data_IF_994013646517
#
_entry.id   IF_994013646517
#
_cell.length_a   1.000
_cell.length_b   1.000
_cell.length_c   1.000
_cell.angle_alpha   90.00
_cell.angle_beta   90.00
_cell.angle_gamma   90.00
#
_symmetry.space_group_name_H-M   'P 1'
#
loop_
_entity.id
_entity.type
_entity.pdbx_description
1 polymer ?
#
# COMPACT_ATOMS: atom_id res chain seq x y z
N UNK A 1 11.27 -3.78 -12.67
CA UNK A 1 12.02 -3.82 -11.59
C UNK A 1 10.44 -3.40 -10.72
N UNK A 2 10.33 -4.59 -9.85
CA UNK A 2 9.32 -4.94 -8.87
C UNK A 2 8.62 -4.02 -8.30
N UNK A 3 7.40 -4.14 -8.20
CA UNK A 3 6.57 -2.92 -7.41
C UNK A 3 5.57 -4.01 -6.05
N UNK A 4 6.02 -3.54 -5.12
CA UNK A 4 4.99 -3.98 -3.93
C UNK A 4 4.14 -2.89 -3.54
N UNK A 5 2.95 -3.75 -3.44
CA UNK A 5 1.35 -2.61 -3.02
C UNK A 5 1.19 -2.99 -1.82
N UNK A 6 0.75 -2.51 -1.05
CA UNK A 6 0.46 -2.30 0.39
C UNK A 6 -1.00 -1.71 0.73
N UNK A 7 -1.81 -2.52 0.95
CA UNK A 7 -3.46 -2.42 1.55
C UNK A 7 -2.86 -2.20 3.06
N UNK A 8 -2.86 -1.51 3.83
CA UNK A 8 -2.32 -1.61 5.12
C UNK A 8 -3.51 -1.45 6.51
N UNK A 9 -3.12 -2.63 6.87
CA UNK A 9 -4.69 -3.32 8.02
C UNK A 9 -4.09 -3.82 9.07
N UNK A 10 -4.26 -3.69 10.30
CA UNK A 10 -3.50 -4.36 11.51
C UNK A 10 -4.12 -5.27 11.56
N UNK A 11 -5.41 -5.70 11.29
CA UNK A 11 -5.91 -7.63 11.63
C UNK A 11 -5.57 -7.86 10.10
N UNK A 12 -5.52 -7.40 9.08
CA UNK A 12 -5.66 -8.05 8.16
C UNK A 12 -4.83 -6.92 6.94
N UNK A 13 -3.84 -7.25 6.12
CA UNK A 13 -3.26 -6.57 5.59
C UNK A 13 -3.06 -7.31 4.34
N UNK A 14 -3.66 -6.50 2.93
CA UNK A 14 -3.55 -6.59 1.48
C UNK A 14 -1.89 -6.68 1.32
N UNK A 15 -1.47 -7.35 -0.05
CA UNK A 15 -0.43 -7.05 -0.46
C UNK A 15 -0.31 -7.75 -1.80
N UNK A 16 0.26 -7.27 -2.94
CA UNK A 16 0.69 -7.49 -4.52
C UNK A 16 2.08 -7.36 -4.63
N UNK A 17 2.06 -7.96 -5.31
CA UNK A 17 3.88 -8.00 -6.33
C UNK A 17 3.40 -7.38 -7.82
N UNK A 18 3.59 -6.57 -8.10
CA UNK A 18 3.89 -6.15 -9.78
C UNK A 18 5.36 -6.42 -10.44
N UNK A 19 5.41 -6.97 -11.45
CA UNK A 19 6.18 -6.94 -12.50
C UNK A 19 6.06 -6.34 -13.58
N UNK A 20 6.98 -5.09 -14.48
CA UNK A 20 6.83 -4.80 -15.81
C UNK A 20 7.09 -5.80 -16.71
N UNK A 21 5.98 -5.91 -17.49
CA UNK A 21 6.42 -7.30 -18.45
C UNK A 21 6.58 -6.78 -20.78
N UNK A 22 6.01 -7.24 -21.38
CA UNK A 22 5.93 -7.05 -22.43
C UNK A 22 4.69 -6.21 -23.30
N UNK A 23 3.79 -6.87 -22.65
CA UNK A 23 2.45 -6.65 -22.28
C UNK A 23 1.97 -5.63 -21.49
N UNK A 24 2.33 -5.22 -20.40
CA UNK A 24 1.66 -4.86 -19.55
C UNK A 24 2.28 -5.34 -18.19
N UNK A 25 1.74 -4.37 -17.17
CA UNK A 25 2.01 -5.46 -15.77
C UNK A 25 1.43 -6.72 -15.44
N UNK A 26 2.40 -7.46 -15.17
CA UNK A 26 2.21 -8.65 -14.60
C UNK A 26 2.08 -8.94 -13.02
N UNK A 27 1.57 -9.50 -12.66
CA UNK A 27 1.11 -9.99 -11.01
C UNK A 27 1.29 -11.12 -10.84
N UNK A 28 2.42 -11.43 -10.24
CA UNK A 28 3.51 -12.06 -9.78
C UNK A 28 2.76 -12.86 -8.51
N UNK A 29 2.61 -12.21 -7.31
CA UNK A 29 2.00 -12.58 -6.22
C UNK A 29 1.28 -11.58 -5.77
N UNK A 30 -0.21 -12.59 -4.70
CA UNK A 30 -1.01 -11.31 -4.39
C UNK A 30 -1.84 -12.37 -3.11
N UNK A 31 -1.77 -11.33 -1.93
CA UNK A 31 -2.30 -12.10 -0.90
C UNK A 31 -2.59 -11.24 0.41
N UNK A 32 -3.09 -12.03 1.40
CA UNK A 32 -3.23 -11.02 2.87
C UNK A 32 -2.30 -11.77 3.53
N UNK A 33 -1.72 -10.95 4.65
CA UNK A 33 -1.55 -11.60 6.15
C UNK A 33 -2.43 -11.25 7.15
N UNK A 34 -2.50 -12.04 7.94
CA UNK A 34 -3.55 -12.05 8.83
C UNK A 34 -2.91 -12.43 10.37
N UNK A 35 -2.95 -10.98 11.45
CA UNK A 35 -2.49 -10.75 12.21
C UNK A 35 -3.32 -11.45 13.16
N UNK A 36 -4.57 -11.75 13.36
CA UNK A 36 -6.00 -11.85 14.28
C UNK A 36 -5.52 -13.30 14.64
N UNK A 37 -5.48 -14.07 15.60
CA UNK A 37 -5.63 -15.83 16.24
C UNK A 37 -6.96 -15.72 16.72
N UNK A 38 -8.05 -15.17 16.71
CA UNK A 38 -9.55 -15.22 17.13
C UNK A 38 -9.40 -14.62 18.24
N UNK A 39 -8.44 -14.36 19.37
CA UNK A 39 -8.84 -13.46 20.53
C UNK A 39 -8.75 -12.11 20.58
N UNK A 40 -9.89 -11.77 21.45
CA UNK A 40 -9.91 -10.53 21.25
C UNK A 40 -9.06 -9.42 22.06
N UNK A 41 -7.99 -10.26 22.85
CA UNK A 41 -6.50 -9.33 23.18
C UNK A 41 -5.95 -9.62 22.74
N UNK A 42 -5.29 -9.51 20.79
CA UNK A 42 -4.31 -9.53 20.28
C UNK A 42 -3.21 -8.75 21.13
N UNK A 43 -2.12 -9.17 21.54
CA UNK A 43 -1.07 -7.99 21.57
C UNK A 43 -0.90 -7.09 20.59
N UNK A 44 -0.51 -6.02 20.84
CA UNK A 44 -0.33 -5.00 19.59
C UNK A 44 1.29 -4.94 19.31
N UNK A 45 2.15 -5.55 20.15
CA UNK A 45 3.48 -5.91 19.77
C UNK A 45 3.61 -7.66 18.80
N UNK A 46 2.86 -8.38 19.09
CA UNK A 46 2.71 -9.54 18.35
C UNK A 46 1.97 -9.45 17.06
N UNK A 47 1.18 -8.83 17.32
CA UNK A 47 0.23 -8.28 15.46
C UNK A 47 1.40 -7.36 14.42
N UNK A 48 2.31 -6.50 15.13
CA UNK A 48 3.41 -5.88 14.60
C UNK A 48 4.53 -6.77 14.20
N UNK A 49 5.08 -7.57 14.98
CA UNK A 49 6.11 -8.52 14.95
C UNK A 49 5.25 -9.65 13.33
N UNK A 50 4.49 -10.24 13.74
CA UNK A 50 3.68 -11.29 12.56
C UNK A 50 3.95 -10.13 10.99
N UNK A 51 3.36 -9.37 11.05
CA UNK A 51 3.44 -7.90 9.61
C UNK A 51 4.74 -7.98 9.60
N UNK A 52 5.40 -7.64 10.33
CA UNK A 52 7.20 -7.84 10.29
C UNK A 52 7.95 -9.02 9.39
N UNK A 53 7.15 -10.37 10.20
CA UNK A 53 7.65 -11.51 9.74
C UNK A 53 7.42 -11.79 8.71
N UNK A 54 6.28 -11.41 8.35
CA UNK A 54 5.63 -12.45 7.02
C UNK A 54 5.90 -11.17 6.13
N UNK A 55 5.80 -9.98 6.08
CA UNK A 55 6.09 -9.14 4.69
C UNK A 55 7.81 -9.17 4.97
N UNK A 56 8.91 -9.47 5.66
CA UNK A 56 9.82 -9.76 5.54
C UNK A 56 10.06 -11.38 4.67
N UNK A 57 9.47 -11.92 4.38
CA UNK A 57 9.48 -12.99 3.67
C UNK A 57 9.13 -12.48 2.41
N UNK A 58 7.85 -12.14 2.29
CA UNK A 58 7.55 -11.29 0.78
C UNK A 58 8.77 -10.07 0.23
N UNK A 59 9.46 -9.79 0.76
CA UNK A 59 10.95 -8.69 0.52
C UNK A 59 12.01 -9.33 -0.06
N UNK A 60 12.13 -10.84 1.09
CA UNK A 60 12.93 -11.60 0.12
C UNK A 60 13.14 -12.73 -0.66
N UNK A 61 12.13 -13.19 -0.72
CA UNK A 61 11.28 -13.40 -2.16
C UNK A 61 11.32 -12.99 -3.25
N UNK A 62 10.70 -11.93 -2.89
CA UNK A 62 10.37 -10.89 -4.76
C UNK A 62 11.33 -9.77 -4.43
N UNK A 63 11.86 -9.13 -3.74
CA UNK A 63 13.07 -8.20 -4.18
C UNK A 63 12.73 -7.44 -4.13
N UNK A 64 11.46 -6.46 -4.23
CA UNK A 64 11.17 -5.30 -4.69
C UNK A 64 12.15 -4.47 -4.67
N UNK A 65 11.65 -3.57 -6.23
CA UNK A 65 12.78 -2.14 -5.82
C UNK A 65 12.10 -0.99 -5.33
N UNK A 66 10.52 -1.35 -5.20
CA UNK A 66 10.02 -0.14 -4.65
C UNK A 66 8.71 -0.41 -3.90
N UNK A 67 8.25 0.54 -2.91
CA UNK A 67 6.82 -0.27 -2.06
C UNK A 67 6.03 1.04 -1.63
N UNK A 68 4.59 0.90 -2.06
CA UNK A 68 4.15 1.46 -2.51
C UNK A 68 2.54 1.03 -1.45
N UNK A 69 2.54 2.32 -0.53
CA UNK A 69 1.24 1.94 0.80
C UNK A 69 0.34 2.71 0.30
N UNK A 70 -0.90 2.52 0.56
CA UNK A 70 -1.77 3.44 0.35
C UNK A 70 -2.14 4.31 1.59
N UNK A 71 -2.14 5.60 1.29
CA UNK A 71 -1.99 6.69 2.51
C UNK A 71 -3.22 6.59 3.18
N UNK A 72 -2.98 6.40 4.66
CA UNK A 72 -4.11 6.92 5.52
C UNK A 72 -4.97 7.96 5.39
N UNK A 73 -6.27 8.53 5.42
CA UNK A 73 -6.80 9.34 5.58
C UNK A 73 -7.01 10.04 6.86
N UNK A 74 -6.75 10.83 7.26
CA UNK A 74 -6.70 11.99 7.95
C UNK A 74 -8.25 12.53 8.67
N UNK A 75 -8.94 11.87 8.29
CA UNK A 75 -10.78 12.74 8.59
C UNK A 75 -10.93 11.45 10.15
N UNK A 76 -10.75 12.07 10.84
CA UNK A 76 -10.23 11.59 12.06
C UNK A 76 -12.09 11.28 12.83
N UNK A 77 -13.09 11.00 11.95
CA UNK A 77 -14.15 10.01 12.99
C UNK A 77 -13.54 9.07 13.73
N UNK A 78 -12.51 8.31 13.54
CA UNK A 78 -12.54 7.32 14.70
C UNK A 78 -11.00 7.64 14.42
N UNK A 79 -10.37 8.10 15.32
CA UNK A 79 -8.59 8.66 15.77
C UNK A 79 -8.23 7.32 15.96
N UNK A 80 -8.36 6.63 16.62
CA UNK A 80 -8.46 5.13 17.80
C UNK A 80 -7.74 4.63 16.65
N UNK A 81 -8.73 4.45 15.47
CA UNK A 81 -8.35 3.20 14.36
C UNK A 81 -7.16 3.73 13.36
N UNK A 82 -6.99 5.25 13.25
CA UNK A 82 -5.82 5.68 12.63
C UNK A 82 -4.54 5.66 13.37
N UNK A 83 -4.16 5.51 14.49
CA UNK A 83 -3.60 5.29 15.46
C UNK A 83 -2.53 3.91 15.52
N UNK A 84 -3.86 3.37 15.39
CA UNK A 84 -3.74 1.60 15.53
C UNK A 84 -3.41 1.41 13.85
N UNK A 85 -3.69 1.71 12.71
CA UNK A 85 -3.26 1.81 11.65
C UNK A 85 -1.73 2.24 11.62
N UNK A 86 -1.27 3.01 12.06
CA UNK A 86 -0.01 4.18 11.66
C UNK A 86 0.89 3.33 12.52
N UNK A 87 0.96 2.45 13.19
CA UNK A 87 1.51 1.67 13.52
C UNK A 87 1.89 0.26 12.68
N UNK A 88 0.97 -0.49 11.92
CA UNK A 88 0.88 -1.24 10.96
C UNK A 88 2.28 -0.94 9.78
N UNK A 89 1.18 0.34 9.70
CA UNK A 89 2.36 1.37 8.65
C UNK A 89 3.21 1.26 8.85
N UNK A 90 4.09 1.98 10.50
CA UNK A 90 5.54 2.03 10.48
C UNK A 90 6.34 1.36 10.21
N UNK A 91 5.60 -0.39 10.00
CA UNK A 91 6.95 -1.81 10.18
C UNK A 91 7.17 -1.44 8.18
N UNK A 92 5.95 -0.93 7.64
CA UNK A 92 6.96 -1.20 6.15
C UNK A 92 7.17 -0.04 6.02
N UNK A 93 7.43 1.42 6.63
CA UNK A 93 8.17 1.98 6.47
C UNK A 93 9.25 1.60 6.66
N UNK A 94 9.58 0.86 7.73
CA UNK A 94 10.81 0.49 8.30
C UNK A 94 11.62 -0.48 7.61
N UNK A 95 11.05 -1.56 6.97
CA UNK A 95 11.53 -2.22 6.20
C UNK A 95 12.22 -2.37 5.06
N UNK A 96 11.28 -0.79 4.41
CA UNK A 96 11.71 -0.44 3.15
C UNK A 96 13.16 0.10 3.62
N UNK A 97 13.22 0.92 4.47
CA UNK A 97 14.70 1.53 4.93
C UNK A 97 15.38 0.67 5.35
N UNK A 98 15.41 -0.11 6.24
CA UNK A 98 16.23 -0.92 6.50
C UNK A 98 16.98 -2.02 5.30
N UNK A 99 16.63 -1.79 4.24
CA UNK A 99 16.86 -2.95 2.65
C UNK A 99 16.90 -1.59 1.65
N UNK A 100 16.66 -0.20 2.40
CA UNK A 100 17.25 0.74 0.97
C UNK A 100 16.50 0.71 0.11
N UNK A 101 14.49 0.09 -0.20
CA UNK A 101 13.80 0.22 -0.85
C UNK A 101 13.07 0.97 -0.84
N UNK A 102 12.74 2.41 -1.23
CA UNK A 102 12.03 3.50 -1.23
C UNK A 102 10.65 2.65 -0.83
N UNK A 103 9.88 3.87 -0.57
CA UNK A 103 8.31 3.72 0.23
C UNK A 103 7.62 5.06 -0.31
N UNK A 104 6.80 4.76 -1.10
CA UNK A 104 5.64 5.78 -1.60
C UNK A 104 4.35 5.71 -1.29
N UNK A 105 3.62 6.60 -1.57
CA UNK A 105 2.08 6.38 -0.56
C UNK A 105 1.50 7.05 -1.55
N UNK A 106 0.20 6.54 -2.00
CA UNK A 106 -0.96 7.15 -2.80
C UNK A 106 -2.04 7.72 -1.78
N UNK A 107 -2.96 8.18 -2.05
CA UNK A 107 -4.61 8.64 -1.44
C UNK A 107 -5.38 7.97 -2.18
N UNK A 108 -6.33 7.18 -1.53
CA UNK A 108 -7.08 6.15 -1.98
C UNK A 108 -7.72 6.72 -3.52
N UNK A 109 -8.09 8.11 -3.10
CA UNK A 109 -8.93 8.53 -4.28
C UNK A 109 -7.99 8.33 -5.60
N UNK A 110 -6.47 8.72 -5.21
CA UNK A 110 -5.92 9.06 -6.90
C UNK A 110 -5.60 7.38 -7.09
N UNK A 111 -5.61 6.23 -6.24
CA UNK A 111 -5.56 4.97 -6.85
C UNK A 111 -6.68 4.79 -7.68
N UNK A 112 -7.98 5.14 -6.87
CA UNK A 112 -9.28 4.61 -7.81
C UNK A 112 -9.36 5.56 -9.08
N UNK A 113 -9.55 6.24 -9.10
CA UNK A 113 -8.93 7.30 -10.28
C UNK A 113 -8.20 6.78 -11.37
N UNK A 114 -7.21 6.33 -10.92
CA UNK A 114 -6.05 5.64 -12.33
C UNK A 114 -6.59 4.41 -12.46
N UNK A 115 -7.57 4.02 -11.75
CA UNK A 115 -7.87 2.13 -11.82
C UNK A 115 -8.63 2.62 -12.84
N UNK A 116 -9.92 3.22 -12.39
CA UNK A 116 -11.43 2.80 -12.76
C UNK A 116 -11.94 4.54 -13.47
N UNK A 117 -10.73 5.48 -13.59
CA UNK A 117 -11.40 6.34 -14.17
C UNK A 117 -12.14 7.36 -12.97
N UNK A 118 -12.73 6.95 -11.77
CA UNK A 118 -13.42 7.78 -10.73
C UNK A 118 -12.42 7.66 -9.84
N UNK A 119 -12.28 8.86 -8.90
CA UNK A 119 -11.84 8.68 -7.95
C UNK A 119 -13.01 8.46 -6.75
N UNK A 120 -14.32 8.49 -7.09
CA UNK A 120 -15.16 7.78 -5.96
C UNK A 120 -15.70 6.19 -6.42
N UNK A 121 -14.82 5.69 -7.25
CA UNK A 121 -15.21 3.87 -7.41
C UNK A 121 -15.14 3.29 -5.78
N UNK A 122 -16.63 2.68 -5.89
CA UNK A 122 -16.68 1.41 -5.19
C UNK A 122 -15.82 0.25 -5.40
N UNK A 123 -15.94 -0.70 -4.00
CA UNK A 123 -15.21 -1.63 -4.24
C UNK A 123 -15.32 -2.76 -5.43
N UNK A 124 -16.25 -2.96 -5.87
CA UNK A 124 -16.74 -4.11 -6.88
C UNK A 124 -16.10 -3.65 -8.18
N UNK A 125 -16.73 -1.88 -8.39
CA UNK A 125 -15.67 -1.39 -9.62
C UNK A 125 -14.25 -1.74 -9.63
N UNK A 126 -13.27 -1.35 -8.28
CA UNK A 126 -12.13 -1.72 -8.47
C UNK A 126 -11.88 -3.21 -8.23
N UNK A 127 -13.04 -4.67 -8.02
CA UNK A 127 -12.35 -5.16 -8.39
C UNK A 127 -12.43 -5.97 -9.64
N UNK A 128 -13.70 -5.16 -10.23
CA UNK A 128 -13.74 -5.79 -12.17
C UNK A 128 -12.79 -4.87 -12.46
N UNK A 129 -12.27 -3.58 -12.45
CA UNK A 129 -11.03 -3.31 -13.59
C UNK A 129 -9.97 -4.16 -13.30
N UNK A 130 -9.38 -4.61 -11.85
CA UNK A 130 -8.41 -5.23 -11.67
C UNK A 130 -8.54 -6.49 -12.49
N UNK A 131 -9.40 -7.21 -12.26
CA UNK A 131 -9.82 -8.74 -12.93
C UNK A 131 -10.01 -8.68 -14.87
N UNK A 132 -10.34 -7.39 -15.13
CA UNK A 132 -10.30 -6.97 -16.81
C UNK A 132 -8.71 -6.64 -16.93
N UNK A 133 -8.09 -6.00 -16.39
CA UNK A 133 -6.19 -5.72 -16.76
C UNK A 133 -5.60 -6.94 -16.67
N UNK A 134 -5.92 -7.84 -15.83
CA UNK A 134 -4.72 -9.07 -15.48
C UNK A 134 -5.61 -10.33 -16.11
N UNK A 135 -7.24 -10.20 -16.82
CA UNK A 135 -7.61 -10.94 -17.43
C UNK A 135 -7.73 -12.63 -16.42
N UNK A 136 -8.21 -12.09 -15.12
CA UNK A 136 -8.83 -12.94 -14.31
C UNK A 136 -10.09 -13.47 -14.20
N UNK A 137 -10.02 -14.83 -14.21
CA UNK A 137 -12.04 -15.74 -14.08
C UNK A 137 -12.45 -15.24 -13.34
N UNK A 138 -12.00 -14.59 -11.96
CA UNK A 138 -12.75 -13.63 -11.13
C UNK A 138 -12.36 -12.97 -10.22
N UNK A 139 -13.33 -11.98 -9.63
CA UNK A 139 -12.62 -10.99 -9.18
C UNK A 139 -11.86 -11.25 -8.03
N UNK A 140 -10.69 -10.51 -7.63
CA UNK A 140 -9.64 -10.91 -6.51
C UNK A 140 -10.18 -10.57 -5.46
N UNK A 141 -10.36 -11.51 -4.42
CA UNK A 141 -10.93 -11.84 -2.90
C UNK A 141 -9.55 -12.44 -1.90
N UNK A 142 -9.59 -12.26 -0.23
CA UNK A 142 -10.60 -10.80 -0.37
C UNK A 142 -10.11 -9.48 -1.14
N UNK A 143 -11.16 -8.15 -0.38
CA UNK A 143 -11.22 -7.12 -1.15
C UNK A 143 -9.38 -6.61 -1.07
N UNK A 144 -8.98 -6.90 0.77
CA UNK A 144 -7.45 -6.10 0.96
C UNK A 144 -6.52 -6.68 -0.29
N UNK A 145 -7.09 -7.98 -0.88
CA UNK A 145 -6.19 -8.62 -1.96
C UNK A 145 -6.16 -7.26 -3.17
N UNK A 146 -7.53 -7.04 -3.60
CA UNK A 146 -7.54 -6.14 -4.73
C UNK A 146 -7.15 -4.87 -4.40
N UNK A 147 -7.45 -4.27 -3.45
CA UNK A 147 -7.19 -2.98 -2.91
C UNK A 147 -5.09 -3.07 -2.90
N UNK A 148 -4.84 -3.81 -2.52
CA UNK A 148 -3.13 -3.92 -2.81
C UNK A 148 -2.86 -3.76 -4.30
N UNK A 149 -3.32 -4.91 -4.84
CA UNK A 149 -3.07 -4.80 -6.50
C UNK A 149 -3.58 -3.74 -6.85
N UNK A 150 -4.47 -2.64 -6.52
CA UNK A 150 -4.25 -1.65 -7.20
C UNK A 150 -3.65 -0.43 -6.60
N UNK A 151 -3.10 -0.52 -5.86
CA UNK A 151 -2.19 -0.09 -5.09
C UNK A 151 -0.96 0.26 -5.72
N UNK A 152 -0.66 -1.05 -6.26
CA UNK A 152 0.75 -1.69 -7.10
C UNK A 152 0.37 -0.87 -8.79
N UNK A 153 -0.91 -1.06 -9.28
CA UNK A 153 -1.08 -0.60 -10.71
C UNK A 153 -1.04 0.67 -10.70
N UNK A 154 -1.38 1.44 -9.57
CA UNK A 154 -1.72 2.83 -9.48
C UNK A 154 0.05 3.29 -9.65
N UNK A 155 0.87 2.79 -9.09
CA UNK A 155 2.19 2.99 -8.99
C UNK A 155 2.95 2.81 -10.66
N UNK A 156 2.69 1.73 -11.36
CA UNK A 156 2.87 1.32 -12.50
C UNK A 156 2.53 2.28 -14.02
N UNK A 157 0.99 2.69 -13.51
CA UNK A 157 0.73 3.27 -14.62
C UNK A 157 1.11 5.06 -14.46
N UNK A 158 1.52 5.73 -13.38
CA UNK A 158 2.04 6.60 -12.91
C UNK A 158 3.59 7.01 -13.46
N UNK A 159 4.45 5.41 -13.25
CA UNK A 159 5.65 5.64 -13.67
C UNK A 159 5.78 5.11 -15.07
N UNK A 160 4.84 4.61 -16.17
CA UNK A 160 5.25 4.33 -17.19
C UNK A 160 4.51 5.52 -18.03
N UNK A 161 3.31 6.25 -17.60
CA UNK A 161 2.68 7.33 -18.15
C UNK A 161 3.77 8.71 -18.78
N UNK A 162 4.16 8.57 -20.27
CA UNK A 162 4.63 9.62 -20.87
C UNK A 162 4.66 11.00 -20.43
N UNK A 163 5.75 11.34 -19.76
CA UNK A 163 6.29 12.75 -18.83
C UNK A 163 5.50 13.77 -19.38
N UNK A 164 4.11 14.32 -19.07
CA UNK A 164 3.82 15.71 -18.86
C UNK A 164 4.65 16.54 -18.02
N UNK A 165 5.39 16.85 -18.19
CA UNK A 165 6.52 17.82 -17.46
C UNK A 165 6.61 17.39 -16.25
N UNK A 166 8.46 17.07 -16.07
CA UNK A 166 9.15 17.05 -14.89
C UNK A 166 8.65 18.00 -13.74
N UNK A 167 7.68 17.81 -12.91
CA UNK A 167 7.47 18.45 -11.64
C UNK A 167 7.06 17.80 -10.69
N UNK A 168 7.80 17.22 -9.62
CA UNK A 168 6.86 16.95 -8.24
C UNK A 168 7.08 15.54 -8.03
N UNK A 169 8.15 14.70 -7.95
CA UNK A 169 7.98 13.28 -7.14
C UNK A 169 9.01 13.44 -6.51
N UNK A 170 9.49 14.10 -5.37
CA UNK A 170 10.62 13.97 -4.47
C UNK A 170 9.78 15.07 -3.35
N UNK A 171 8.66 14.30 -2.54
CA UNK A 171 7.95 14.41 -1.59
C UNK A 171 8.63 12.72 -0.60
N UNK A 172 9.51 12.25 -0.78
CA UNK A 172 9.94 11.22 0.00
C UNK A 172 10.37 12.16 1.57
N UNK A 173 9.42 11.63 2.63
CA UNK A 173 10.03 12.80 3.59
C UNK A 173 8.70 13.70 4.39
N UNK A 174 8.45 13.07 5.65
CA UNK A 174 7.34 13.84 6.49
C UNK A 174 8.37 15.23 6.71
N UNK A 175 8.67 16.19 6.76
CA UNK A 175 9.29 17.38 7.24
C UNK A 175 9.39 17.19 8.34
N UNK A 176 10.10 16.97 9.20
CA UNK A 176 10.65 16.97 10.44
C UNK A 176 10.47 18.54 11.14
N UNK A 177 11.20 19.44 10.46
CA UNK A 177 11.25 20.75 10.67
C UNK A 177 9.66 21.34 10.95
N UNK A 178 8.83 20.81 10.13
CA UNK A 178 7.58 21.63 10.40
C UNK A 178 6.82 21.28 11.47
N UNK A 179 6.84 19.52 12.01
CA UNK A 179 6.36 19.13 13.04
C UNK A 179 6.96 19.91 14.40
N UNK A 180 7.86 20.20 14.63
CA UNK A 180 8.92 20.64 16.07
C UNK A 180 8.63 22.40 15.40
N UNK A 181 8.43 23.19 14.80
CA UNK A 181 8.28 24.52 15.32
C UNK A 181 6.58 25.08 15.47
N UNK A 182 5.93 24.28 15.52
CA UNK A 182 4.54 24.38 16.26
C UNK A 182 4.36 24.15 17.69
N UNK A 183 4.86 23.59 18.46
CA UNK A 183 5.38 23.42 19.58
C UNK A 183 6.14 24.61 21.11
N UNK A 184 6.47 26.22 20.53
CA UNK A 184 7.20 26.91 21.02
C UNK A 184 6.13 27.83 21.28
N UNK A 185 4.98 28.01 21.16
CA UNK A 185 4.04 29.83 21.57
C UNK A 185 2.97 29.17 22.13
N UNK A 186 2.91 28.34 24.02
CA UNK A 186 2.11 28.08 24.56
C UNK A 186 3.04 28.21 25.93
#
# INVERSE_FOLDING_TARGET
MRILGIDPGLQVTGYAVLEPAADGPALCEAGVIRTADGTKTADMAKRLATIYDSMTEVFDQWKPGVVVVEQLYSHYEHPRTAILMGHARGVYFLLGGQRGVPVLSYPATKIKKTITGSGRAGKEQMQYAIMREFGLAAPPEPHDVADAIGVALCHYFLGNSPRRGAQSALHTGVNMKALLQDGEDE
#
